data_IF_267245846725
#
_entry.id   IF_267245846725
#
_cell.length_a   1.000
_cell.length_b   1.000
_cell.length_c   1.000
_cell.angle_alpha   90.00
_cell.angle_beta   90.00
_cell.angle_gamma   90.00
#
_symmetry.space_group_name_H-M   'P 1'
#
loop_
_entity.id
_entity.type
_entity.pdbx_description
1 polymer ?
#
# COMPACT_ATOMS: atom_id res chain seq x y z
N UNK A 1 -54.13 -31.17 -2.39
CA UNK A 1 -53.97 -29.98 -3.03
C UNK A 1 -52.38 -29.56 -2.37
N UNK A 2 -51.19 -29.52 -3.46
CA UNK A 2 -50.00 -28.77 -2.70
C UNK A 2 -50.09 -27.56 -4.02
N UNK A 3 -50.20 -26.52 -3.49
CA UNK A 3 -49.41 -25.46 -3.47
C UNK A 3 -48.58 -24.60 -2.83
N UNK A 4 -47.64 -23.56 -2.67
CA UNK A 4 -46.90 -22.47 -2.26
C UNK A 4 -45.49 -23.43 -1.76
N UNK A 5 -44.43 -22.80 -2.12
CA UNK A 5 -44.37 -21.62 -2.46
C UNK A 5 -42.81 -21.46 -3.05
N UNK A 6 -42.37 -21.89 -3.84
CA UNK A 6 -40.84 -21.74 -4.80
C UNK A 6 -40.46 -20.25 -4.43
N UNK A 7 -40.22 -19.72 -3.39
CA UNK A 7 -39.70 -18.33 -3.18
C UNK A 7 -38.60 -18.34 -2.36
N UNK A 8 -37.50 -19.05 -2.60
CA UNK A 8 -36.17 -18.10 -1.63
C UNK A 8 -34.76 -18.35 -2.54
N UNK A 9 -34.52 -18.90 -3.99
CA UNK A 9 -33.36 -18.70 -4.46
C UNK A 9 -32.92 -18.02 -5.31
N UNK A 10 -33.24 -16.38 -4.99
CA UNK A 10 -33.10 -15.60 -6.22
C UNK A 10 -31.80 -14.57 -5.20
N UNK A 11 -31.83 -14.83 -3.84
CA UNK A 11 -30.93 -13.28 -3.51
C UNK A 11 -29.41 -13.51 -3.68
N UNK A 12 -28.41 -14.47 -3.63
CA UNK A 12 -27.44 -15.23 -4.00
C UNK A 12 -26.74 -14.38 -5.09
N UNK A 13 -27.04 -14.25 -6.45
CA UNK A 13 -26.38 -14.04 -7.24
C UNK A 13 -26.09 -12.58 -7.15
N UNK A 14 -26.49 -11.38 -6.31
CA UNK A 14 -25.83 -10.33 -6.03
C UNK A 14 -25.25 -9.37 -5.62
N UNK A 15 -24.58 -10.91 -4.30
CA UNK A 15 -23.25 -10.62 -3.67
C UNK A 15 -22.13 -10.52 -4.56
N UNK A 16 -21.86 -12.15 -5.20
CA UNK A 16 -21.03 -12.44 -6.37
C UNK A 16 -20.18 -11.44 -7.05
N UNK A 17 -21.07 -10.45 -7.91
CA UNK A 17 -20.31 -9.63 -8.61
C UNK A 17 -19.51 -8.34 -7.95
N UNK A 18 -20.04 -7.97 -6.80
CA UNK A 18 -19.45 -6.76 -5.57
C UNK A 18 -18.05 -7.68 -5.42
N UNK A 19 -17.76 -8.74 -5.10
CA UNK A 19 -16.59 -9.17 -4.37
C UNK A 19 -15.36 -9.96 -5.78
N UNK A 20 -16.11 -10.19 -7.09
CA UNK A 20 -15.12 -9.91 -7.87
C UNK A 20 -14.89 -8.81 -8.35
N UNK A 21 -15.21 -7.66 -8.28
CA UNK A 21 -14.89 -6.64 -8.89
C UNK A 21 -13.56 -6.19 -7.53
N UNK A 22 -14.44 -6.59 -6.49
CA UNK A 22 -13.36 -5.88 -5.56
C UNK A 22 -11.83 -6.45 -5.91
N UNK A 23 -11.56 -8.03 -5.79
CA UNK A 23 -11.09 -8.90 -5.70
C UNK A 23 -9.69 -8.34 -6.96
N UNK A 24 -10.71 -7.89 -8.30
CA UNK A 24 -9.60 -7.22 -9.16
C UNK A 24 -9.06 -5.82 -9.27
N UNK A 25 -9.72 -4.84 -8.14
CA UNK A 25 -9.13 -3.99 -8.04
C UNK A 25 -8.00 -3.78 -7.01
N UNK A 26 -7.89 -5.20 -6.54
CA UNK A 26 -6.92 -5.36 -5.35
C UNK A 26 -5.59 -5.92 -5.97
N UNK A 27 -5.75 -6.89 -7.22
CA UNK A 27 -5.24 -7.64 -7.98
C UNK A 27 -4.13 -6.40 -8.47
N UNK A 28 -5.17 -5.28 -9.19
CA UNK A 28 -3.99 -4.09 -9.91
C UNK A 28 -3.46 -3.10 -9.11
N UNK A 29 -4.07 -3.00 -7.84
CA UNK A 29 -3.08 -2.06 -6.57
C UNK A 29 -1.82 -3.50 -6.32
N UNK A 30 -2.19 -4.42 -6.36
CA UNK A 30 -0.97 -5.24 -5.75
C UNK A 30 0.02 -5.23 -7.06
N UNK A 31 -0.37 -5.77 -8.12
CA UNK A 31 0.52 -5.74 -9.00
C UNK A 31 1.05 -4.31 -9.61
N UNK A 32 0.97 -3.31 -9.34
CA UNK A 32 1.46 -1.67 -9.54
C UNK A 32 2.62 -1.89 -8.39
N UNK A 33 2.14 -1.79 -7.13
CA UNK A 33 3.50 -1.82 -6.13
C UNK A 33 4.21 -2.76 -5.89
N UNK A 34 4.01 -4.31 -6.20
CA UNK A 34 4.68 -5.57 -5.89
C UNK A 34 5.87 -5.62 -7.30
N UNK A 35 5.59 -4.95 -8.60
CA UNK A 35 6.19 -5.26 -9.34
C UNK A 35 7.44 -4.08 -9.63
N UNK A 36 8.57 -4.57 -8.98
CA UNK A 36 9.95 -4.17 -9.20
C UNK A 36 10.59 -3.50 -7.82
N UNK A 37 11.67 -2.77 -7.76
CA UNK A 37 12.26 -1.90 -6.76
C UNK A 37 11.85 -0.98 -6.83
N UNK A 38 11.83 -0.51 -5.73
CA UNK A 38 11.03 1.54 -5.76
C UNK A 38 12.37 2.34 -4.81
N UNK A 39 12.68 3.38 -4.77
CA UNK A 39 12.92 4.22 -4.43
C UNK A 39 12.20 5.80 -3.86
N UNK A 40 12.60 6.09 -2.70
CA UNK A 40 11.57 7.28 -2.40
C UNK A 40 12.28 8.62 -3.14
N UNK A 41 11.65 9.07 -4.35
CA UNK A 41 11.79 10.23 -5.01
C UNK A 41 11.62 11.93 -3.83
N UNK A 42 10.65 11.51 -3.02
CA UNK A 42 10.00 12.85 -1.98
C UNK A 42 9.86 12.10 -0.73
N UNK A 43 10.06 12.67 0.58
CA UNK A 43 9.17 12.59 2.06
C UNK A 43 9.22 13.91 2.63
N UNK A 44 8.40 13.81 2.30
CA UNK A 44 8.10 15.16 4.04
C UNK A 44 7.28 14.91 4.95
N UNK A 45 8.14 15.40 6.53
CA UNK A 45 6.98 15.01 7.67
C UNK A 45 6.80 16.56 7.93
N UNK A 46 5.57 16.37 7.95
CA UNK A 46 5.04 18.04 7.78
C UNK A 46 5.94 19.20 7.12
N UNK A 47 6.20 20.11 7.22
CA UNK A 47 7.28 21.16 6.74
C UNK A 47 8.68 20.67 6.47
N UNK A 48 9.08 19.59 6.75
CA UNK A 48 10.20 19.17 6.81
C UNK A 48 10.68 18.66 5.65
N UNK A 49 11.25 18.44 5.23
CA UNK A 49 11.55 17.27 3.74
C UNK A 49 13.15 16.82 4.07
N UNK A 50 12.79 15.63 4.27
CA UNK A 50 13.92 14.54 4.77
C UNK A 50 13.83 13.29 3.42
N UNK A 51 13.57 14.09 2.00
CA UNK A 51 14.05 13.15 0.66
C UNK A 51 15.35 12.78 0.70
N UNK A 52 16.53 13.87 1.54
CA UNK A 52 17.92 13.32 1.09
C UNK A 52 18.09 12.23 1.96
N UNK A 53 17.61 12.05 3.34
CA UNK A 53 17.79 10.77 4.03
C UNK A 53 17.50 9.44 3.63
N UNK A 54 16.90 9.55 2.66
CA UNK A 54 16.21 8.48 1.54
C UNK A 54 16.99 8.03 0.90
N UNK A 55 17.63 8.51 -0.09
CA UNK A 55 18.56 8.08 -1.16
C UNK A 55 19.57 6.64 -0.99
N UNK A 56 20.16 6.55 0.10
CA UNK A 56 20.90 5.27 0.17
C UNK A 56 19.68 3.99 0.05
N UNK A 57 18.50 4.35 0.15
CA UNK A 57 17.79 3.19 0.23
C UNK A 57 17.06 2.63 -0.72
N UNK A 58 16.18 1.36 -1.07
CA UNK A 58 15.25 0.84 -2.29
C UNK A 58 14.42 0.09 -1.38
N UNK A 59 13.59 -0.24 -1.67
CA UNK A 59 12.50 -0.87 -1.45
C UNK A 59 11.48 -1.82 -2.21
N UNK A 60 11.17 -3.34 -1.58
CA UNK A 60 10.73 -3.93 -2.45
C UNK A 60 9.63 -4.33 -1.33
N UNK A 61 8.09 -4.55 -2.29
CA UNK A 61 7.20 -4.61 -1.95
C UNK A 61 6.80 -5.87 -2.57
N UNK A 62 6.55 -7.17 -1.67
CA UNK A 62 6.36 -8.75 -1.84
C UNK A 62 4.56 -8.86 -1.81
N UNK A 63 4.38 -9.83 -2.55
CA UNK A 63 2.55 -10.28 -2.63
C UNK A 63 2.57 -10.95 -1.64
N UNK A 64 3.01 -11.74 -0.93
CA UNK A 64 3.38 -12.21 0.54
C UNK A 64 3.23 -11.49 1.98
N UNK A 65 2.93 -9.87 1.36
CA UNK A 65 2.96 -9.16 2.30
C UNK A 65 4.24 -8.45 3.12
N UNK A 66 5.31 -8.86 2.49
CA UNK A 66 6.69 -8.74 3.27
C UNK A 66 7.07 -7.15 2.45
N UNK A 67 8.01 -6.72 2.82
CA UNK A 67 8.33 -5.15 2.61
C UNK A 67 9.81 -5.42 2.77
N UNK A 68 10.83 -5.39 1.99
CA UNK A 68 12.35 -4.98 2.49
C UNK A 68 13.16 -3.54 1.73
N UNK A 69 13.52 -2.98 2.72
CA UNK A 69 14.33 -1.84 2.39
C UNK A 69 15.33 -2.17 2.64
N UNK A 70 16.80 -1.88 1.89
CA UNK A 70 17.90 -2.36 0.81
C UNK A 70 18.91 -1.42 1.18
N UNK A 71 19.75 -0.97 1.56
CA UNK A 71 21.03 -0.41 1.45
C UNK A 71 22.01 -1.43 0.51
N UNK A 72 23.37 -0.34 0.02
CA UNK A 72 24.52 -1.67 -0.58
C UNK A 72 24.48 -2.72 0.21
N UNK A 73 24.54 -2.56 2.15
CA UNK A 73 24.93 -3.56 2.89
C UNK A 73 24.11 -4.24 4.11
N UNK A 74 22.84 -3.41 4.15
CA UNK A 74 21.78 -3.79 5.25
C UNK A 74 20.70 -4.49 4.19
N UNK A 75 19.71 -4.57 5.01
CA UNK A 75 18.14 -5.52 4.77
C UNK A 75 17.30 -4.80 6.01
N UNK A 76 16.67 -3.64 5.89
CA UNK A 76 15.75 -3.55 7.06
C UNK A 76 14.28 -4.58 6.01
N UNK A 77 14.11 -5.38 7.03
CA UNK A 77 12.72 -6.15 7.17
C UNK A 77 11.52 -5.70 7.75
N UNK A 78 10.21 -5.91 6.70
CA UNK A 78 8.76 -5.24 7.60
C UNK A 78 7.99 -6.12 6.78
N UNK A 79 6.84 -5.50 7.01
CA UNK A 79 5.32 -5.80 6.42
C UNK A 79 4.68 -4.56 6.07
N UNK A 80 3.79 -5.40 4.26
CA UNK A 80 2.70 -4.00 4.23
C UNK A 80 1.43 -4.36 3.98
N UNK A 81 -0.02 -4.12 3.84
CA UNK A 81 -0.39 -4.53 3.60
C UNK A 81 -1.93 -3.55 3.16
N UNK A 82 -2.04 -3.94 1.24
CA UNK A 82 -3.06 -3.05 0.46
C UNK A 82 -4.49 -2.97 1.19
N UNK A 83 -5.25 -2.05 1.21
CA UNK A 83 -6.51 -1.75 1.34
C UNK A 83 -7.34 -1.17 0.44
N UNK A 84 -7.63 -1.64 -0.80
CA UNK A 84 -8.33 -1.10 -1.80
C UNK A 84 -9.61 -0.46 -1.39
N UNK A 85 -10.14 -0.50 -0.34
CA UNK A 85 -11.91 -0.08 -0.02
C UNK A 85 -11.38 1.40 0.22
N UNK A 86 -10.23 1.55 0.93
CA UNK A 86 -9.77 2.96 1.32
C UNK A 86 -8.50 3.79 0.88
N UNK A 87 -8.22 2.88 -0.56
CA UNK A 87 -7.09 3.24 -1.67
C UNK A 87 -5.73 3.59 -0.32
N UNK A 88 -5.72 2.67 0.57
CA UNK A 88 -4.63 2.81 1.24
C UNK A 88 -3.28 1.58 1.28
N UNK A 89 -2.05 1.77 1.85
CA UNK A 89 -1.27 0.64 1.95
C UNK A 89 -0.53 1.34 3.74
N UNK A 90 -0.62 0.29 4.20
CA UNK A 90 -0.02 0.31 5.58
C UNK A 90 1.25 -0.56 5.75
N UNK A 91 2.57 0.49 6.03
CA UNK A 91 3.94 -0.53 6.22
C UNK A 91 4.36 -0.26 7.11
N UNK A 92 4.81 -1.75 8.01
CA UNK A 92 5.60 -1.48 9.34
C UNK A 92 6.88 -2.25 8.96
N UNK A 93 8.09 -1.62 9.63
CA UNK A 93 9.39 -1.93 9.92
C UNK A 93 9.46 -2.19 11.23
N UNK A 94 9.42 -3.53 11.88
CA UNK A 94 9.55 -3.31 13.51
C UNK A 94 10.65 -2.97 13.92
N UNK A 95 11.53 -3.13 13.52
CA UNK A 95 13.18 -3.28 14.24
C UNK A 95 13.87 -1.88 13.55
N UNK A 96 13.45 -1.51 12.33
CA UNK A 96 14.29 -0.18 11.58
C UNK A 96 14.51 0.85 12.71
N UNK A 97 15.41 1.40 12.37
CA UNK A 97 15.71 2.79 13.15
C UNK A 97 15.39 4.09 11.58
N UNK A 98 14.94 5.25 12.15
CA UNK A 98 15.33 6.56 11.26
C UNK A 98 16.56 6.27 10.50
N UNK A 99 15.95 6.47 8.49
CA UNK A 99 14.96 7.30 8.37
C UNK A 99 13.54 6.09 8.24
N UNK A 100 13.47 4.72 7.90
CA UNK A 100 12.97 3.73 7.64
C UNK A 100 11.81 3.87 8.61
N UNK A 101 12.05 3.47 9.89
CA UNK A 101 10.73 3.61 11.22
C UNK A 101 9.83 4.62 10.35
N UNK A 102 10.50 6.23 9.97
CA UNK A 102 9.13 7.29 9.67
C UNK A 102 7.90 6.30 8.38
N UNK A 103 8.68 5.30 7.51
CA UNK A 103 7.44 4.67 6.83
C UNK A 103 6.50 4.26 7.30
N UNK A 104 6.63 3.84 9.06
CA UNK A 104 5.21 2.78 9.28
C UNK A 104 4.21 3.90 9.79
N UNK A 105 3.32 3.59 8.85
CA UNK A 105 2.15 4.78 8.75
C UNK A 105 0.93 3.94 7.81
N UNK A 106 -0.09 4.18 8.05
CA UNK A 106 -1.14 3.61 7.18
C UNK A 106 -0.75 4.86 6.17
N UNK A 107 -0.76 5.14 4.73
CA UNK A 107 -0.12 5.68 3.57
C UNK A 107 -1.65 5.76 3.05
N UNK A 108 -2.06 6.66 2.53
CA UNK A 108 -3.52 6.50 2.01
C UNK A 108 -2.94 7.14 0.30
N UNK A 109 -3.23 6.49 -0.97
CA UNK A 109 -2.98 6.96 -2.11
C UNK A 109 -3.76 8.11 -2.55
N UNK A 110 -3.08 9.06 -3.28
CA UNK A 110 -3.35 10.44 -3.86
C UNK A 110 -3.64 9.89 -5.16
N UNK A 111 -2.31 9.13 -5.84
CA UNK A 111 -1.94 9.15 -7.60
C UNK A 111 -1.17 8.77 -7.46
N UNK A 112 -1.27 7.18 -8.64
CA UNK A 112 -0.55 6.35 -8.74
C UNK A 112 -0.18 6.41 -10.59
N UNK A 113 0.40 5.40 -10.97
CA UNK A 113 1.03 4.89 -12.53
C UNK A 113 1.92 3.81 -12.25
N UNK A 114 2.08 3.22 -13.42
CA UNK A 114 2.99 2.14 -13.41
C UNK A 114 4.37 2.33 -12.73
N UNK A 115 5.02 3.87 -12.81
CA UNK A 115 6.41 4.29 -12.68
C UNK A 115 6.47 5.18 -11.47
N UNK A 116 5.33 5.06 -10.41
CA UNK A 116 5.32 6.12 -9.34
C UNK A 116 3.87 5.83 -8.72
N UNK A 117 4.09 5.88 -7.22
CA UNK A 117 3.26 5.88 -6.24
C UNK A 117 3.20 7.48 -5.13
N UNK A 118 2.14 8.46 -5.09
CA UNK A 118 2.24 9.50 -4.37
C UNK A 118 1.28 8.60 -3.15
N UNK A 119 1.42 9.42 -2.05
CA UNK A 119 0.71 9.04 -0.90
C UNK A 119 0.78 9.91 0.35
N UNK A 120 -0.07 10.07 1.33
CA UNK A 120 -0.27 10.89 2.72
C UNK A 120 -0.78 10.11 3.92
N UNK A 121 -0.17 10.43 4.33
CA UNK A 121 -0.41 10.55 6.24
C UNK A 121 -0.51 11.63 6.97
N UNK A 122 -1.41 11.25 8.05
CA UNK A 122 -1.46 12.22 8.90
C UNK A 122 -1.18 11.43 10.45
N UNK A 123 0.28 12.22 11.16
CA UNK A 123 0.98 11.94 12.25
C UNK A 123 1.04 12.77 13.17
N UNK A 124 0.65 12.40 14.39
CA UNK A 124 0.15 13.57 14.84
C UNK A 124 0.03 15.22 14.56
N UNK A 125 -1.12 15.19 14.30
CA UNK A 125 -1.72 16.22 13.10
C UNK A 125 -0.67 17.00 12.55
N UNK A 126 0.27 16.09 11.56
CA UNK A 126 0.89 16.65 10.65
C UNK A 126 1.13 15.93 8.93
N UNK A 127 0.94 16.86 8.49
CA UNK A 127 0.26 15.93 6.99
C UNK A 127 1.81 15.43 6.62
N UNK A 128 2.06 14.36 6.54
CA UNK A 128 3.28 13.36 6.22
C UNK A 128 3.23 13.01 4.13
N UNK A 129 3.88 13.50 3.57
CA UNK A 129 4.30 13.28 1.62
C UNK A 129 4.64 12.18 1.52
N UNK A 130 4.35 10.97 0.73
CA UNK A 130 5.71 10.13 0.00
C UNK A 130 4.96 10.48 -1.19
N UNK A 131 6.54 10.12 -2.17
CA UNK A 131 6.59 9.96 -3.57
C UNK A 131 7.23 9.16 -3.72
N UNK A 132 7.16 7.52 -4.26
CA UNK A 132 8.22 6.16 -4.58
C UNK A 132 7.81 6.90 -6.35
N UNK A 133 9.35 6.30 -6.58
CA UNK A 133 9.16 6.14 -7.91
C UNK A 133 9.77 4.83 -8.58
N UNK A 134 9.60 4.12 -9.70
CA UNK A 134 10.35 2.86 -9.74
C UNK A 134 12.02 2.80 -9.86
N UNK A 135 12.41 2.07 -9.20
CA UNK A 135 14.16 2.23 -10.20
C UNK A 135 14.32 1.81 -12.02
#
# INVERSE_FOLDING_TARGET
MKKLALISMAVCLLVSCKKAIEDKKEEIILNAITNGQWYIYSFREGDIDLSNSFTPYTFQFYRDGKLSGFTTDTEDKGTWVGNVNTLSITTNFPDANDPIKKLNAEWKITNNTWDYVKAETTVQGKKNLLHLKKK
#
